data_IF_800599208174
#
_entry.id   IF_800599208174
#
_cell.length_a   1.000
_cell.length_b   1.000
_cell.length_c   1.000
_cell.angle_alpha   90.00
_cell.angle_beta   90.00
_cell.angle_gamma   90.00
#
_symmetry.space_group_name_H-M   'P 1'
#
loop_
_entity.id
_entity.type
_entity.pdbx_description
1 polymer ?
#
# COMPACT_ATOMS: atom_id res chain seq x y z
N UNK A 1 2.50 -6.50 -2.79
CA UNK A 1 3.65 -7.27 -2.57
C UNK A 1 4.55 -6.49 -3.61
N UNK A 2 3.91 -6.78 -5.17
CA UNK A 2 5.23 -6.18 -6.29
C UNK A 2 5.57 -5.03 -6.20
N UNK A 3 4.59 -4.25 -5.22
CA UNK A 3 5.07 -2.63 -5.01
C UNK A 3 6.04 -2.20 -4.11
N UNK A 4 6.16 -3.28 -3.32
CA UNK A 4 7.03 -3.57 -1.90
C UNK A 4 8.15 -3.84 -2.92
N UNK A 5 8.37 -5.25 -3.53
CA UNK A 5 9.67 -5.19 -3.86
C UNK A 5 9.96 -3.77 -4.63
N UNK A 6 9.25 -3.39 -5.47
CA UNK A 6 10.14 -2.20 -6.46
C UNK A 6 10.41 -1.08 -5.10
N UNK A 7 9.67 -0.91 -4.44
CA UNK A 7 9.78 0.22 -3.18
C UNK A 7 11.09 -0.35 -2.80
N UNK A 8 11.69 -1.58 -2.31
CA UNK A 8 12.83 -1.73 -1.76
C UNK A 8 14.19 -1.60 -2.47
N UNK A 9 14.03 -2.11 -4.00
CA UNK A 9 14.87 -2.02 -4.88
C UNK A 9 15.19 -0.62 -5.70
N UNK A 10 13.89 -0.36 -5.99
CA UNK A 10 14.45 0.84 -6.77
C UNK A 10 13.65 2.08 -6.04
N UNK A 11 13.43 2.38 -4.82
CA UNK A 11 13.06 3.55 -4.05
C UNK A 11 11.45 3.83 -4.09
N UNK A 12 11.55 5.23 -3.71
CA UNK A 12 9.99 5.89 -3.82
C UNK A 12 9.23 6.02 -5.19
N UNK A 13 9.74 6.52 -6.02
CA UNK A 13 9.45 7.35 -7.13
C UNK A 13 9.02 6.06 -7.74
N UNK A 14 10.10 5.16 -7.87
CA UNK A 14 9.52 4.00 -9.26
C UNK A 14 8.13 2.83 -8.47
N UNK A 15 8.53 3.02 -6.91
CA UNK A 15 7.64 2.45 -6.71
C UNK A 15 6.03 2.92 -6.91
N UNK A 16 5.81 3.99 -6.35
CA UNK A 16 4.66 4.82 -6.93
C UNK A 16 3.95 4.82 -8.19
N UNK A 17 4.85 4.61 -9.13
CA UNK A 17 4.29 4.46 -10.48
C UNK A 17 4.27 3.18 -10.44
N UNK A 18 4.82 2.18 -10.71
CA UNK A 18 4.49 0.68 -10.75
C UNK A 18 3.21 0.31 -9.83
N UNK A 19 2.72 1.00 -8.30
CA UNK A 19 1.52 0.98 -7.53
C UNK A 19 0.70 1.67 -8.53
N UNK A 20 1.13 2.94 -9.11
CA UNK A 20 -0.19 3.57 -9.59
C UNK A 20 -0.66 3.05 -10.99
N UNK A 21 0.41 2.60 -11.74
CA UNK A 21 0.19 1.78 -12.93
C UNK A 21 -0.21 0.57 -13.23
N UNK A 22 0.11 -0.26 -11.99
CA UNK A 22 -0.72 -1.39 -11.50
C UNK A 22 -2.04 -1.68 -11.31
N UNK A 23 -2.62 -0.70 -10.85
CA UNK A 23 -4.08 0.05 -10.34
C UNK A 23 -4.79 0.35 -11.62
N UNK A 24 -4.33 1.03 -12.26
CA UNK A 24 -4.75 2.00 -14.01
C UNK A 24 -5.13 0.50 -14.73
N UNK A 25 -4.29 -0.33 -15.05
CA UNK A 25 -3.91 -1.69 -15.47
C UNK A 25 -4.82 -2.31 -15.18
N UNK A 26 -4.70 -2.66 -13.96
CA UNK A 26 -5.94 -3.85 -13.55
C UNK A 26 -7.32 -3.42 -13.41
N UNK A 27 -7.45 -1.83 -13.22
CA UNK A 27 -9.07 -1.46 -13.68
C UNK A 27 -9.52 -1.73 -14.55
N UNK A 28 -8.28 -1.80 -16.04
CA UNK A 28 -9.00 -1.50 -16.96
C UNK A 28 -9.17 -2.72 -17.77
N UNK A 29 -8.28 -3.87 -17.47
CA UNK A 29 -8.04 -5.09 -17.49
C UNK A 29 -8.98 -6.06 -17.10
N UNK A 30 -9.56 -5.72 -15.59
CA UNK A 30 -10.45 -6.51 -14.60
C UNK A 30 -11.67 -5.45 -14.31
N UNK A 31 -12.37 -5.14 -15.17
CA UNK A 31 -13.33 -4.33 -14.54
C UNK A 31 -14.45 -4.72 -13.67
N UNK A 32 -13.90 -4.78 -11.71
CA UNK A 32 -14.90 -5.38 -11.23
C UNK A 32 -15.69 -3.92 -10.11
N UNK A 33 -16.24 -3.31 -11.04
CA UNK A 33 -16.95 -2.13 -10.90
C UNK A 33 -16.23 -0.79 -11.46
N UNK A 34 -16.94 0.51 -11.13
CA UNK A 34 -16.89 1.57 -11.97
C UNK A 34 -14.93 2.00 -11.55
N UNK A 35 -14.16 2.40 -12.58
CA UNK A 35 -13.10 3.25 -12.27
C UNK A 35 -13.31 4.36 -11.63
N UNK A 36 -12.17 4.21 -10.80
CA UNK A 36 -12.30 5.58 -9.85
C UNK A 36 -10.92 6.54 -9.64
N UNK A 37 -10.32 7.26 -10.20
CA UNK A 37 -8.94 7.60 -10.55
C UNK A 37 -8.30 7.73 -8.96
N UNK A 38 -9.15 7.92 -7.95
CA UNK A 38 -8.59 8.42 -6.35
C UNK A 38 -8.03 7.07 -6.28
N UNK A 39 -8.40 5.70 -6.19
CA UNK A 39 -8.08 4.78 -6.14
C UNK A 39 -6.56 4.58 -6.34
N UNK A 40 -6.33 5.16 -8.43
CA UNK A 40 -5.26 4.90 -8.58
C UNK A 40 -4.16 5.60 -8.35
N UNK A 41 -4.63 7.11 -7.62
CA UNK A 41 -3.80 8.09 -6.62
C UNK A 41 -3.45 7.10 -5.33
N UNK A 42 -4.04 6.76 -4.21
CA UNK A 42 -4.30 6.10 -3.36
C UNK A 42 -3.19 4.82 -3.35
N UNK A 43 -3.00 4.00 -4.46
CA UNK A 43 -2.27 2.70 -4.66
C UNK A 43 -0.33 3.65 -5.45
N UNK A 44 -0.59 4.73 -6.13
CA UNK A 44 0.49 5.40 -6.15
C UNK A 44 0.90 5.62 -5.19
N UNK A 45 0.36 6.64 -4.39
CA UNK A 45 1.31 7.23 -2.85
C UNK A 45 1.03 5.95 -1.33
N UNK A 46 0.58 5.16 -1.90
CA UNK A 46 1.14 3.85 -1.26
C UNK A 46 2.56 3.13 -1.78
N UNK A 47 2.63 2.98 -2.81
CA UNK A 47 3.90 3.04 -3.42
C UNK A 47 4.96 3.45 -2.69
N UNK A 48 4.70 5.11 -2.42
CA UNK A 48 5.57 6.26 -2.20
C UNK A 48 6.15 6.20 -0.83
N UNK A 49 4.92 5.63 -0.16
CA UNK A 49 5.01 5.17 1.32
C UNK A 49 6.24 4.18 1.16
N UNK A 50 5.96 3.11 1.34
CA UNK A 50 6.94 1.36 0.94
C UNK A 50 8.37 2.92 0.27
N UNK A 51 8.17 2.73 -0.75
CA UNK A 51 9.74 3.11 -1.28
C UNK A 51 10.41 4.86 -0.21
N UNK A 52 9.49 5.54 0.55
CA UNK A 52 10.30 6.44 1.29
C UNK A 52 10.67 5.40 2.82
N UNK A 53 9.96 4.58 3.47
CA UNK A 53 10.06 4.10 4.66
C UNK A 53 10.83 3.02 4.28
N UNK A 54 11.02 1.93 3.43
CA UNK A 54 11.63 0.56 3.27
C UNK A 54 12.42 0.74 2.59
N UNK A 55 13.18 1.49 1.80
CA UNK A 55 14.36 2.19 0.92
C UNK A 55 15.68 1.90 1.83
N UNK A 56 16.60 1.59 1.71
CA UNK A 56 18.14 1.10 2.24
C UNK A 56 18.18 1.03 3.61
N UNK A 57 17.00 1.38 4.36
CA UNK A 57 17.12 0.93 5.81
C UNK A 57 15.81 -0.06 6.53
N UNK A 58 15.58 -0.95 6.85
CA UNK A 58 14.42 -1.93 6.78
C UNK A 58 14.14 -2.15 8.39
N UNK A 59 14.46 -1.15 8.82
CA UNK A 59 14.14 -1.53 10.63
C UNK A 59 12.50 -1.78 11.02
N UNK A 60 12.35 -2.49 12.31
CA UNK A 60 10.88 -2.84 12.69
C UNK A 60 10.08 -1.66 13.03
N UNK A 61 10.57 -0.38 13.63
CA UNK A 61 10.14 0.86 13.55
C UNK A 61 9.71 1.17 12.37
N UNK A 62 9.73 1.34 11.34
CA UNK A 62 10.49 1.55 9.68
C UNK A 62 9.01 0.91 8.91
N UNK A 63 9.06 -0.15 9.46
CA UNK A 63 7.59 -1.58 8.77
C UNK A 63 7.02 -0.86 9.88
N UNK A 64 7.23 -1.14 10.90
CA UNK A 64 5.61 -0.12 11.77
C UNK A 64 5.19 0.69 11.45
N UNK A 65 5.92 1.96 11.23
CA UNK A 65 5.16 3.31 10.69
C UNK A 65 4.97 3.33 9.31
N UNK A 66 5.12 2.46 8.24
CA UNK A 66 5.17 2.43 6.64
C UNK A 66 3.29 1.93 7.03
N UNK A 67 3.03 0.51 7.80
CA UNK A 67 1.95 -0.14 7.61
C UNK A 67 1.33 0.45 8.26
N UNK A 68 1.26 1.53 9.50
CA UNK A 68 0.59 2.68 10.21
C UNK A 68 -0.24 3.22 9.31
N UNK A 69 1.01 3.94 8.81
CA UNK A 69 0.23 5.17 7.76
C UNK A 69 -0.30 4.95 6.40
N UNK A 70 0.21 3.68 5.84
CA UNK A 70 -0.45 3.33 4.58
C UNK A 70 -1.92 2.72 5.22
N UNK A 71 -2.39 1.53 6.23
CA UNK A 71 -3.06 1.40 6.97
C UNK A 71 -4.43 2.16 7.58
N UNK A 72 -4.11 3.60 8.32
CA UNK A 72 -4.21 4.48 8.63
C UNK A 72 -5.12 5.43 7.73
N UNK A 73 -4.18 6.20 7.00
CA UNK A 73 -4.60 7.34 6.07
C UNK A 73 -4.75 6.44 4.64
N UNK A 74 -4.00 5.59 3.89
CA UNK A 74 -4.51 5.41 2.58
C UNK A 74 -5.46 4.76 3.02
N UNK A 75 -5.76 3.43 3.67
CA UNK A 75 -6.73 2.40 3.36
C UNK A 75 -8.06 2.82 4.16
N UNK A 76 -7.23 3.29 5.21
CA UNK A 76 -8.65 3.40 6.28
C UNK A 76 -9.78 4.76 5.93
N UNK A 77 -8.57 5.81 5.62
CA UNK A 77 -9.41 7.61 5.48
C UNK A 77 -9.75 7.50 3.68
N UNK A 78 -8.52 7.17 3.35
CA UNK A 78 -9.12 7.43 1.15
C UNK A 78 -9.65 6.54 0.84
N UNK A 79 -9.52 5.27 0.97
CA UNK A 79 -10.27 4.57 0.39
C UNK A 79 -11.85 4.44 0.63
N UNK A 80 -11.91 4.62 1.85
CA UNK A 80 -13.31 4.99 2.39
C UNK A 80 -14.13 5.89 2.14
N UNK A 81 -13.33 7.37 2.11
CA UNK A 81 -13.62 8.35 0.98
C UNK A 81 -14.26 8.15 -0.19
N UNK A 82 -13.58 7.31 -0.87
CA UNK A 82 -13.50 7.26 -2.57
C UNK A 82 -14.81 6.10 -2.61
N UNK A 83 -15.13 5.05 -1.79
CA UNK A 83 -16.05 3.99 -1.89
C UNK A 83 -17.35 4.90 -1.78
N UNK A 84 -17.44 6.03 0.10
CA UNK A 84 -18.60 6.48 -0.03
C UNK A 84 -18.90 7.97 -0.86
N UNK A 85 -17.64 8.15 -2.04
CA UNK A 85 -18.19 9.35 -3.05
C UNK A 85 -18.67 8.41 -4.61
N UNK A 86 -17.83 7.37 -4.31
CA UNK A 86 -18.49 6.43 -5.08
C UNK A 86 -19.94 5.68 -5.41
N UNK A 87 -20.19 5.14 -4.30
CA UNK A 87 -21.42 4.53 -4.13
C UNK A 87 -22.57 5.43 -3.12
N UNK A 88 -22.55 6.39 -3.05
CA UNK A 88 -23.26 7.26 -2.02
C UNK A 88 -23.92 6.83 -0.45
N UNK A 89 -22.63 5.33 -0.44
CA UNK A 89 -23.12 5.36 0.90
C UNK A 89 -23.15 5.82 2.22
N UNK A 90 -23.10 5.70 2.96
CA UNK A 90 -22.75 6.43 4.46
C UNK A 90 -21.58 6.25 5.05
N UNK A 91 -20.82 7.19 5.53
CA UNK A 91 -19.38 6.91 5.71
C UNK A 91 -19.13 6.40 7.20
N UNK A 92 -19.70 6.89 7.96
CA UNK A 92 -20.10 5.85 9.36
C UNK A 92 -20.12 4.89 9.31
N UNK A 93 -21.02 3.52 7.88
CA UNK A 93 -21.07 2.19 8.60
C UNK A 93 -19.91 1.53 8.02
N UNK A 94 -19.65 2.37 6.59
CA UNK A 94 -18.36 1.65 5.90
C UNK A 94 -17.09 1.80 6.59
N UNK A 95 -16.93 3.01 7.51
CA UNK A 95 -15.66 3.17 8.63
C UNK A 95 -15.53 1.89 8.96
N UNK A 96 -16.70 1.52 10.13
CA UNK A 96 -17.00 0.40 10.84
C UNK A 96 -15.96 -0.75 10.73
N UNK A 97 -17.20 -0.97 9.34
CA UNK A 97 -16.93 -2.56 8.70
C UNK A 97 -15.20 -2.51 8.47
N UNK A 98 -15.10 -1.26 7.81
CA UNK A 98 -13.52 -1.26 7.00
C UNK A 98 -12.27 -1.35 8.06
N UNK A 99 -12.70 -0.72 9.52
CA UNK A 99 -12.21 -0.45 11.04
C UNK A 99 -11.44 -2.06 11.14
N UNK A 100 -12.84 -2.75 11.67
CA UNK A 100 -12.49 -4.63 11.77
C UNK A 100 -11.71 -4.84 10.69
N UNK A 101 -11.99 -4.96 9.34
CA UNK A 101 -11.24 -5.52 8.26
C UNK A 101 -9.68 -4.73 8.19
N UNK A 102 -9.67 -3.65 8.14
CA UNK A 102 -8.04 -2.72 8.28
C UNK A 102 -7.56 -3.11 9.49
N UNK A 103 -7.90 -3.87 10.87
CA UNK A 103 -6.97 -4.12 11.86
C UNK A 103 -6.62 -5.69 11.64
N UNK A 104 -7.41 -6.40 11.11
CA UNK A 104 -6.93 -7.82 10.74
C UNK A 104 -5.54 -7.66 9.97
N UNK A 105 -6.21 -6.73 8.81
CA UNK A 105 -5.13 -6.55 7.83
C UNK A 105 -3.71 -6.18 8.20
N UNK A 106 -3.82 -5.26 9.26
CA UNK A 106 -2.82 -4.31 10.01
C UNK A 106 -1.62 -5.57 10.67
N UNK A 107 -2.37 -6.50 11.20
CA UNK A 107 -1.40 -7.62 11.66
C UNK A 107 -0.73 -8.50 10.56
N UNK A 108 -1.68 -8.91 9.90
CA UNK A 108 -0.87 -9.57 8.42
C UNK A 108 -0.03 -8.69 7.63
N UNK A 109 -0.38 -7.53 7.33
CA UNK A 109 0.89 -7.05 6.53
C UNK A 109 2.07 -6.90 7.43
N UNK A 110 1.87 -6.63 8.45
CA UNK A 110 3.25 -6.63 9.36
C UNK A 110 3.90 -7.42 9.32
N UNK A 111 3.29 -8.72 9.39
CA UNK A 111 4.04 -10.07 9.51
C UNK A 111 4.82 -10.30 8.09
N UNK A 112 4.22 -9.86 6.80
CA UNK A 112 3.70 -10.46 5.70
C UNK A 112 5.35 -9.79 5.33
N UNK A 113 5.01 -8.44 5.71
CA UNK A 113 6.53 -7.41 4.89
C UNK A 113 7.70 -7.52 6.03
N UNK A 114 7.38 -8.03 7.72
CA UNK A 114 8.37 -8.27 7.93
C UNK A 114 9.37 -9.87 7.87
N UNK A 115 8.77 -10.61 7.28
CA UNK A 115 8.97 -12.02 6.70
C UNK A 115 9.73 -11.62 5.03
N UNK A 116 9.45 -10.92 4.43
CA UNK A 116 9.77 -9.93 3.18
C UNK A 116 10.73 -9.29 2.88
N UNK A 117 11.01 -8.25 4.17
CA UNK A 117 12.14 -7.29 4.87
C UNK A 117 13.54 -8.18 5.02
N UNK A 118 13.20 -9.61 5.91
CA UNK A 118 14.09 -10.49 6.37
C UNK A 118 14.53 -11.00 4.87
N UNK A 119 13.87 -11.77 3.81
CA UNK A 119 14.31 -12.01 2.52
C UNK A 119 15.10 -11.00 1.53
N UNK A 120 14.41 -10.22 1.35
CA UNK A 120 15.08 -8.76 0.43
C UNK A 120 16.14 -8.49 1.40
N UNK A 121 16.46 -8.44 2.50
CA UNK A 121 17.58 -8.03 3.31
C UNK A 121 19.07 -8.81 2.63
N UNK A 122 18.48 -10.66 2.34
CA UNK A 122 19.70 -11.07 1.89
C UNK A 122 20.38 -10.44 0.66
N UNK A 123 18.87 -10.23 -0.04
CA UNK A 123 19.59 -9.58 -1.87
C UNK A 123 19.38 -8.32 -1.80
N UNK A 124 19.35 -7.40 -1.06
CA UNK A 124 19.77 -6.06 -0.79
C UNK A 124 20.91 -5.41 -0.72
N UNK A 125 21.47 -6.26 -0.39
CA UNK A 125 23.03 -6.52 0.37
C UNK A 125 23.89 -6.88 -0.86
N UNK A 126 23.45 -7.23 -2.13
CA UNK A 126 23.81 -7.55 -3.17
C UNK A 126 24.32 -6.33 -4.13
N UNK A 127 22.91 -5.42 -4.13
CA UNK A 127 22.57 -4.61 -5.04
C UNK A 127 23.06 -3.12 -4.60
N UNK A 128 23.95 -3.16 -3.39
CA UNK A 128 24.23 -1.96 -3.23
C UNK A 128 26.05 -2.36 -3.23
N UNK A 129 26.74 -3.11 -3.91
CA UNK A 129 27.99 -4.16 -3.83
C UNK A 129 28.10 -3.63 -5.86
#
# INVERSE_FOLDING_TARGET
>A
MPVVVAAVLYGAVPAAIVGGLGDFLGAIMFPIGPYFPGFTLTAALTGLVWGVFLHKRQTMARIGGAVAVNQLVLSLLLNTLWISVLYGAPYGSLFLTRTISTAVMIAVQVVTIGLMTKVLGHFGRKAAV
#
